data_IF_701393489451
#
_entry.id   IF_701393489451
#
_cell.length_a   1.000
_cell.length_b   1.000
_cell.length_c   1.000
_cell.angle_alpha   90.00
_cell.angle_beta   90.00
_cell.angle_gamma   90.00
#
_symmetry.space_group_name_H-M   'P 1'
#
loop_
_entity.id
_entity.type
_entity.pdbx_description
1 polymer ?
#
# COMPACT_ATOMS: atom_id res chain seq x y z
N UNK A 1 11.41 -11.14 -17.05
CA UNK A 1 10.15 -11.42 -17.75
C UNK A 1 8.97 -10.98 -17.23
N UNK A 2 8.40 -10.14 -18.33
CA UNK A 2 7.21 -8.92 -17.91
C UNK A 2 5.21 -9.92 -17.82
N UNK A 3 5.74 -10.89 -17.85
CA UNK A 3 4.61 -11.90 -17.57
C UNK A 3 4.51 -12.35 -15.96
N UNK A 4 5.47 -12.99 -15.82
CA UNK A 4 5.93 -12.60 -14.10
C UNK A 4 5.51 -11.62 -13.24
N UNK A 5 5.88 -10.65 -14.00
CA UNK A 5 5.67 -9.31 -13.10
C UNK A 5 4.45 -8.83 -13.21
N UNK A 6 3.45 -9.12 -14.03
CA UNK A 6 1.81 -8.80 -14.43
C UNK A 6 1.41 -10.07 -13.28
N UNK A 7 1.61 -11.38 -13.26
CA UNK A 7 1.15 -12.04 -12.44
C UNK A 7 1.06 -11.71 -10.72
N UNK A 8 2.35 -11.25 -10.25
CA UNK A 8 2.71 -10.47 -9.36
C UNK A 8 1.94 -9.53 -8.78
N UNK A 9 1.97 -8.70 -9.68
CA UNK A 9 0.63 -7.46 -9.58
C UNK A 9 -0.54 -7.90 -9.25
N UNK A 10 -0.95 -8.84 -10.20
CA UNK A 10 -2.52 -9.35 -9.65
C UNK A 10 -2.66 -10.26 -9.24
N UNK A 11 -2.07 -11.02 -8.26
CA UNK A 11 -1.79 -11.26 -6.77
C UNK A 11 -2.27 -10.49 -5.79
N UNK A 12 -1.17 -9.37 -5.56
CA UNK A 12 -1.42 -8.15 -4.46
C UNK A 12 -1.95 -7.55 -4.97
N UNK A 13 -3.01 -7.69 -5.78
CA UNK A 13 -4.41 -6.48 -6.40
C UNK A 13 -5.48 -8.04 -5.56
N UNK A 14 -5.42 -9.24 -5.81
CA UNK A 14 -6.14 -10.16 -5.17
C UNK A 14 -6.58 -10.46 -3.77
N UNK A 15 -4.95 -10.39 -3.15
CA UNK A 15 -4.76 -10.91 -1.87
C UNK A 15 -5.36 -9.51 -1.03
N UNK A 16 -5.22 -8.00 -1.38
CA UNK A 16 -5.58 -6.71 -0.68
C UNK A 16 -7.04 -6.74 -0.72
N UNK A 17 -7.61 -6.89 -1.99
CA UNK A 17 -9.23 -7.19 -1.83
C UNK A 17 -9.90 -7.67 -0.93
N UNK A 18 -9.07 -9.60 -0.82
CA UNK A 18 -9.62 -10.33 0.45
C UNK A 18 -9.41 -9.64 1.55
N UNK A 19 -8.26 -9.14 2.28
CA UNK A 19 -8.21 -8.21 3.29
C UNK A 19 -9.24 -7.34 3.53
N UNK A 20 -9.36 -6.63 2.92
CA UNK A 20 -10.50 -4.86 3.02
C UNK A 20 -11.75 -5.88 3.19
N UNK A 21 -12.34 -6.94 2.26
CA UNK A 21 -13.55 -7.27 2.91
C UNK A 21 -13.49 -7.94 3.67
N UNK A 22 -12.71 -8.84 4.14
CA UNK A 22 -12.62 -9.78 5.50
C UNK A 22 -12.24 -9.17 7.15
N UNK A 23 -11.14 -8.20 6.54
CA UNK A 23 -10.99 -7.65 7.95
C UNK A 23 -11.55 -5.94 8.32
N UNK A 24 -11.35 -5.38 7.48
CA UNK A 24 -12.61 -4.13 7.24
C UNK A 24 -13.84 -3.96 6.93
N UNK A 25 -14.40 -5.05 6.52
CA UNK A 25 -15.47 -4.81 5.35
C UNK A 25 -16.08 -4.11 4.69
N UNK A 26 -14.73 -3.74 3.63
CA UNK A 26 -14.71 -2.73 2.44
C UNK A 26 -15.02 -2.75 1.50
N UNK A 27 -16.12 -3.28 0.64
CA UNK A 27 -15.39 -3.57 -0.89
C UNK A 27 -14.32 -2.32 -0.89
N UNK A 28 -13.42 -3.09 -1.99
CA UNK A 28 -12.32 -2.42 -2.39
C UNK A 28 -12.03 -3.10 -3.88
N UNK A 29 -11.61 -2.08 -4.65
CA UNK A 29 -11.11 -2.59 -5.95
C UNK A 29 -9.53 -1.85 -5.88
N UNK A 30 -8.92 -2.72 -6.09
CA UNK A 30 -7.33 -2.23 -6.27
C UNK A 30 -6.77 -2.18 -7.31
N UNK A 31 -6.53 -1.53 -8.20
CA UNK A 31 -5.32 -1.44 -9.37
C UNK A 31 -3.56 -0.81 -9.07
N UNK A 32 -2.92 -1.42 -9.39
CA UNK A 32 -1.68 -1.12 -9.76
C UNK A 32 -0.74 -1.34 -11.08
N UNK A 33 0.00 -0.35 -11.22
CA UNK A 33 0.53 -0.33 -12.64
C UNK A 33 2.24 -0.22 -12.09
N UNK A 34 3.10 -0.54 -12.84
CA UNK A 34 4.97 -0.41 -12.38
C UNK A 34 5.49 -0.93 -13.82
N UNK A 35 6.33 0.44 -14.05
CA UNK A 35 7.00 0.34 -15.17
C UNK A 35 8.49 0.97 -15.12
N UNK A 36 9.34 0.22 -15.70
CA UNK A 36 10.32 0.75 -15.62
C UNK A 36 11.16 1.27 -16.68
N UNK A 37 11.59 2.54 -16.67
CA UNK A 37 12.08 3.56 -17.63
C UNK A 37 13.36 3.02 -18.55
N UNK A 38 13.53 3.83 -19.09
CA UNK A 38 14.50 3.48 -20.13
C UNK A 38 16.23 4.12 -19.26
N UNK A 39 15.95 4.93 -18.46
CA UNK A 39 16.71 5.66 -17.44
C UNK A 39 17.08 4.85 -16.50
N UNK A 40 16.31 3.93 -16.55
CA UNK A 40 16.51 2.71 -14.84
C UNK A 40 15.56 2.95 -14.13
N UNK A 41 14.69 4.08 -13.74
CA UNK A 41 13.87 4.40 -12.77
C UNK A 41 12.86 3.40 -13.10
N UNK A 42 12.02 3.04 -11.93
CA UNK A 42 10.97 3.04 -11.61
C UNK A 42 9.64 3.99 -11.47
N UNK A 43 8.68 3.72 -12.05
CA UNK A 43 7.51 4.95 -12.00
C UNK A 43 6.24 3.71 -11.33
N UNK A 44 5.63 3.73 -10.34
CA UNK A 44 4.53 3.17 -10.20
C UNK A 44 3.19 4.00 -9.78
N UNK A 45 2.24 3.62 -10.34
CA UNK A 45 1.26 4.47 -9.87
C UNK A 45 0.11 3.37 -9.21
N UNK A 46 -1.36 3.55 -8.62
CA UNK A 46 -1.90 2.70 -8.18
C UNK A 46 -3.44 4.13 -8.43
N UNK A 47 -4.62 2.99 -8.30
CA UNK A 47 -5.94 3.16 -8.30
C UNK A 47 -6.64 2.56 -7.17
N UNK A 48 -7.01 2.89 -5.92
CA UNK A 48 -7.63 2.43 -4.84
C UNK A 48 -8.74 3.44 -4.96
N UNK A 49 -10.38 2.19 -5.36
CA UNK A 49 -11.40 2.59 -4.77
C UNK A 49 -11.78 2.06 -3.72
N UNK A 50 -12.89 2.43 -2.86
CA UNK A 50 -13.48 2.03 -1.78
C UNK A 50 -15.00 2.50 -1.95
N UNK A 51 -16.02 1.42 -1.36
CA UNK A 51 -17.27 1.98 -1.19
C UNK A 51 -17.43 1.81 0.49
N UNK A 52 -17.26 2.97 0.93
CA UNK A 52 -17.61 3.58 2.29
C UNK A 52 -19.19 3.70 3.23
N UNK A 53 -19.27 2.81 4.26
CA UNK A 53 -20.58 3.00 4.40
C UNK A 53 -21.14 4.94 4.26
N UNK A 54 -22.08 4.94 3.98
CA UNK A 54 -23.41 6.14 4.09
C UNK A 54 -23.86 6.11 5.77
N UNK A 55 -23.19 7.09 6.63
CA UNK A 55 -23.20 7.14 7.45
C UNK A 55 -22.52 8.73 8.36
N UNK A 56 -24.24 9.15 8.91
CA UNK A 56 -24.04 10.76 9.84
C UNK A 56 -23.44 10.75 10.41
N UNK A 57 -22.22 11.41 10.86
CA UNK A 57 -21.59 11.84 11.75
C UNK A 57 -21.51 11.72 13.48
N UNK A 58 -21.18 10.12 13.70
CA UNK A 58 -21.35 9.60 15.39
C UNK A 58 -22.69 8.38 15.65
N UNK A 59 -22.90 7.57 14.16
CA UNK A 59 -24.08 6.57 14.28
C UNK A 59 -23.18 5.79 14.15
N UNK A 60 -23.64 4.25 14.54
CA UNK A 60 -22.80 2.79 14.28
C UNK A 60 -22.37 2.89 12.87
N UNK A 61 -21.63 1.84 12.93
CA UNK A 61 -20.78 1.57 11.51
C UNK A 61 -21.71 0.74 10.80
N UNK A 62 -22.37 1.37 9.74
CA UNK A 62 -23.33 0.51 9.12
C UNK A 62 -22.63 -0.56 8.41
N UNK A 63 -23.05 -1.39 8.09
CA UNK A 63 -22.78 -2.15 7.43
C UNK A 63 -22.82 -1.95 5.50
N UNK A 64 -21.90 -1.96 4.83
CA UNK A 64 -21.95 -1.86 3.70
C UNK A 64 -22.31 -2.93 2.93
N UNK A 65 -23.00 -2.77 1.99
CA UNK A 65 -23.87 -3.91 1.37
C UNK A 65 -23.15 -4.39 0.03
N UNK A 66 -22.17 -5.34 0.22
CA UNK A 66 -21.88 -5.66 -0.67
C UNK A 66 -22.05 -5.70 -2.11
N UNK A 67 -23.55 -5.92 -2.64
CA UNK A 67 -23.85 -6.12 -3.91
C UNK A 67 -24.41 -4.86 -3.68
N UNK A 68 -24.45 -3.48 -3.66
CA UNK A 68 -24.58 -2.33 -4.05
C UNK A 68 -24.27 -2.02 -5.39
N UNK A 69 -25.21 -1.81 -6.38
CA UNK A 69 -25.12 -1.40 -7.71
C UNK A 69 -24.18 -0.42 -8.44
N UNK A 70 -24.55 0.55 -7.75
CA UNK A 70 -23.21 2.02 -7.97
C UNK A 70 -22.09 1.54 -7.59
N UNK A 71 -21.63 0.36 -6.47
CA UNK A 71 -20.55 0.00 -5.63
C UNK A 71 -19.87 -0.86 -7.88
N UNK A 72 -20.85 -1.48 -8.05
CA UNK A 72 -20.03 -2.75 -9.24
C UNK A 72 -20.43 -1.84 -10.30
N UNK A 73 -21.39 -0.98 -10.38
CA UNK A 73 -21.01 -0.19 -11.43
C UNK A 73 -19.32 0.88 -11.24
N UNK A 74 -19.01 1.34 -10.37
CA UNK A 74 -17.82 2.25 -10.05
C UNK A 74 -16.75 1.03 -9.90
N UNK A 75 -16.44 0.05 -9.57
CA UNK A 75 -15.84 -1.15 -9.66
C UNK A 75 -15.77 -1.43 -10.87
N UNK A 76 -16.71 -1.80 -12.11
CA UNK A 76 -16.53 -1.98 -13.17
C UNK A 76 -15.48 -1.11 -14.41
N UNK A 77 -15.88 0.28 -14.26
CA UNK A 77 -15.32 1.41 -14.62
C UNK A 77 -13.86 1.41 -14.41
N UNK A 78 -13.18 0.95 -12.72
CA UNK A 78 -12.03 1.40 -12.42
C UNK A 78 -11.42 -0.17 -12.57
N UNK A 79 -12.14 -1.04 -12.80
CA UNK A 79 -11.38 -2.07 -13.59
C UNK A 79 -11.20 -1.94 -15.31
N UNK A 80 -11.48 -1.19 -15.54
CA UNK A 80 -10.94 -0.70 -17.00
C UNK A 80 -9.57 -0.16 -16.72
N UNK A 81 -9.14 0.54 -15.72
CA UNK A 81 -7.52 1.20 -15.53
C UNK A 81 -6.51 0.24 -15.89
N UNK A 82 -5.83 0.68 -17.52
CA UNK A 82 -4.90 -0.14 -17.27
C UNK A 82 -3.35 0.23 -16.70
N UNK A 83 -2.62 -0.85 -16.48
CA UNK A 83 -1.68 -0.72 -15.55
C UNK A 83 -0.45 0.53 -16.19
N UNK A 84 -0.57 0.42 -17.70
CA UNK A 84 0.73 0.96 -18.41
C UNK A 84 -0.18 2.35 -18.09
N UNK A 85 -1.64 2.77 -18.06
CA UNK A 85 -1.65 4.35 -17.41
C UNK A 85 -1.59 4.89 -16.50
N UNK A 86 -1.63 3.93 -15.35
CA UNK A 86 -0.95 3.91 -13.79
C UNK A 86 0.30 4.54 -14.25
N UNK A 87 1.08 4.21 -14.37
CA UNK A 87 2.50 4.09 -14.57
C UNK A 87 3.19 5.27 -15.25
N UNK A 88 2.16 5.80 -16.38
CA UNK A 88 2.21 7.32 -17.50
C UNK A 88 2.28 8.38 -16.64
N UNK A 89 3.97 8.67 -16.32
CA UNK A 89 4.05 9.65 -15.49
C UNK A 89 3.70 11.39 -16.27
N UNK A 90 3.57 11.35 -17.54
CA UNK A 90 2.97 12.11 -18.23
C UNK A 90 1.35 12.26 -18.23
N UNK A 91 0.81 11.58 -17.46
CA UNK A 91 -0.73 11.54 -17.60
C UNK A 91 -1.47 12.16 -16.03
N UNK A 92 -1.38 13.25 -15.56
CA UNK A 92 -1.75 14.08 -14.61
C UNK A 92 -3.23 12.86 -13.65
N UNK A 93 -3.18 12.77 -12.70
CA UNK A 93 -3.77 12.11 -11.81
C UNK A 93 -5.21 12.39 -12.03
N UNK A 94 -6.11 13.49 -12.16
CA UNK A 94 -7.05 14.30 -12.36
C UNK A 94 -7.67 13.48 -13.50
N UNK A 95 -6.82 13.49 -14.72
CA UNK A 95 -7.29 13.05 -16.50
C UNK A 95 -7.36 11.42 -15.97
N UNK A 96 -6.95 11.07 -15.17
CA UNK A 96 -6.93 9.50 -15.19
C UNK A 96 -8.41 9.60 -14.43
N UNK A 97 -8.57 10.21 -13.23
CA UNK A 97 -10.42 10.15 -12.35
C UNK A 97 -11.48 10.37 -13.55
N UNK A 98 -11.05 11.63 -14.57
CA UNK A 98 -11.81 12.22 -15.52
C UNK A 98 -12.09 11.51 -16.62
N UNK A 99 -11.52 10.25 -17.06
CA UNK A 99 -11.79 9.44 -17.77
C UNK A 99 -12.53 8.27 -17.31
N UNK A 100 -12.15 8.01 -16.58
CA UNK A 100 -13.33 6.69 -15.47
C UNK A 100 -14.91 7.21 -15.40
N UNK A 101 -14.37 8.07 -15.02
CA UNK A 101 -15.89 8.78 -14.19
C UNK A 101 -16.62 10.24 -14.61
N UNK A 102 -16.30 10.70 -16.01
CA UNK A 102 -16.83 11.99 -16.05
C UNK A 102 -18.48 11.86 -16.58
N UNK A 103 -18.99 11.06 -16.46
CA UNK A 103 -20.06 10.74 -16.69
C UNK A 103 -21.20 10.30 -15.55
N UNK A 104 -20.53 10.91 -14.60
CA UNK A 104 -21.02 10.71 -13.26
C UNK A 104 -21.62 11.99 -12.87
N UNK A 105 -22.83 12.06 -12.22
CA UNK A 105 -23.37 12.90 -11.80
C UNK A 105 -22.81 14.30 -10.70
N UNK A 106 -21.58 13.52 -9.61
CA UNK A 106 -21.30 14.29 -8.66
C UNK A 106 -19.84 13.82 -8.59
N UNK A 107 -18.73 14.27 -9.11
CA UNK A 107 -17.45 13.96 -8.36
C UNK A 107 -16.76 14.66 -7.94
N UNK A 108 -16.15 14.83 -6.88
CA UNK A 108 -15.65 15.60 -5.53
C UNK A 108 -14.03 15.33 -5.64
N UNK A 109 -13.67 16.24 -6.09
CA UNK A 109 -11.98 16.36 -5.79
C UNK A 109 -11.60 17.10 -4.95
N UNK A 110 -10.81 16.36 -3.47
CA UNK A 110 -10.52 17.34 -2.21
C UNK A 110 -9.15 17.36 -2.39
N UNK A 111 -8.66 18.63 -1.42
CA UNK A 111 -7.59 19.24 -1.51
C UNK A 111 -6.48 17.60 -1.34
N UNK A 112 -5.28 18.18 -2.13
CA UNK A 112 -4.40 17.23 -1.89
C UNK A 112 -3.34 16.97 -1.13
N UNK A 113 -3.18 15.75 -0.52
CA UNK A 113 -1.73 15.89 0.65
C UNK A 113 -0.56 15.84 0.01
N UNK A 114 0.35 16.42 0.54
CA UNK A 114 2.09 16.12 -0.41
C UNK A 114 2.41 14.69 0.38
N UNK A 115 2.49 14.07 -0.82
CA UNK A 115 3.59 12.73 -0.16
C UNK A 115 4.84 13.22 -0.23
N UNK A 116 5.87 12.92 0.84
CA UNK A 116 6.57 12.75 1.26
C UNK A 116 7.61 11.30 1.65
N UNK A 117 8.84 10.91 1.09
CA UNK A 117 9.35 9.69 1.54
C UNK A 117 9.34 9.67 2.73
N UNK A 118 9.38 8.73 3.74
CA UNK A 118 9.29 9.10 4.86
C UNK A 118 9.11 7.43 5.55
N UNK A 119 9.84 7.39 6.80
CA UNK A 119 9.93 6.10 7.28
C UNK A 119 9.31 6.33 9.13
N UNK A 120 8.44 5.42 9.66
CA UNK A 120 8.89 5.75 11.11
C UNK A 120 10.16 4.92 12.22
N UNK A 121 10.67 3.72 11.01
CA UNK A 121 11.64 2.84 11.76
C UNK A 121 12.86 3.77 12.39
N UNK A 122 13.29 3.88 13.28
CA UNK A 122 14.56 4.45 14.56
C UNK A 122 15.27 3.27 15.02
N UNK A 123 16.50 3.64 14.80
CA UNK A 123 17.28 2.75 15.50
C UNK A 123 16.95 2.55 17.14
N UNK A 124 16.68 3.50 17.70
CA UNK A 124 15.88 3.30 19.39
C UNK A 124 14.52 2.58 19.49
N UNK A 125 13.53 2.79 18.77
CA UNK A 125 12.57 1.63 18.62
C UNK A 125 13.03 0.18 18.37
N UNK A 126 14.10 0.06 17.49
CA UNK A 126 14.29 -1.42 17.07
C UNK A 126 15.11 -2.01 18.60
N UNK A 127 16.04 -0.94 18.99
CA UNK A 127 16.62 -1.64 20.11
C UNK A 127 16.05 -1.60 21.18
N UNK A 128 14.63 -0.97 21.63
CA UNK A 128 13.44 -1.25 22.66
C UNK A 128 12.71 -2.48 22.45
N UNK A 129 13.02 -3.34 21.17
CA UNK A 129 12.53 -4.22 20.67
C UNK A 129 13.01 -5.32 20.67
N UNK A 130 14.59 -5.29 20.82
CA UNK A 130 15.53 -6.32 20.63
C UNK A 130 15.59 -6.15 22.26
N UNK A 131 15.53 -4.96 23.15
CA UNK A 131 15.75 -5.44 24.44
C UNK A 131 14.66 -6.31 25.45
N UNK A 132 14.08 -6.60 24.87
CA UNK A 132 12.81 -7.40 25.25
C UNK A 132 13.11 -9.54 25.48
N UNK A 133 14.02 -9.58 24.56
CA UNK A 133 14.95 -10.72 24.52
C UNK A 133 15.78 -11.15 25.27
N UNK A 134 16.28 -11.75 25.46
CA UNK A 134 17.39 -12.44 26.87
C UNK A 134 18.77 -11.96 25.80
N UNK A 135 19.78 -12.11 26.44
CA UNK A 135 21.09 -11.69 25.90
C UNK A 135 21.93 -13.39 25.43
N UNK A 136 21.12 -14.26 25.91
CA UNK A 136 21.09 -15.38 25.30
C UNK A 136 20.43 -15.53 23.85
N UNK A 137 19.73 -15.07 23.64
CA UNK A 137 18.71 -14.74 22.22
C UNK A 137 19.42 -14.04 21.08
N UNK A 138 19.59 -12.78 21.69
CA UNK A 138 20.58 -11.85 21.22
C UNK A 138 21.64 -11.97 20.65
N UNK A 139 22.38 -12.75 20.87
CA UNK A 139 23.58 -13.55 20.60
C UNK A 139 23.35 -14.62 19.79
N UNK A 140 22.27 -15.28 19.67
CA UNK A 140 21.98 -16.05 18.78
C UNK A 140 21.88 -15.44 17.21
N UNK A 141 21.28 -14.22 17.59
CA UNK A 141 20.73 -13.65 16.36
C UNK A 141 22.27 -12.70 16.16
N UNK A 142 22.79 -12.31 16.20
CA UNK A 142 24.32 -11.77 16.00
C UNK A 142 25.54 -12.63 15.02
N UNK A 143 25.75 -12.23 14.06
CA UNK A 143 26.87 -12.46 13.48
C UNK A 143 28.02 -12.67 14.25
N UNK A 144 29.37 -13.28 13.44
CA UNK A 144 30.51 -13.43 14.33
C UNK A 144 30.99 -12.47 14.66
N UNK A 145 30.72 -11.11 14.45
CA UNK A 145 31.18 -9.36 14.82
C UNK A 145 30.38 -9.19 16.47
N UNK A 146 29.32 -9.53 16.72
CA UNK A 146 28.47 -9.24 17.51
C UNK A 146 27.53 -8.85 16.90
N UNK A 147 27.03 -8.48 15.69
CA UNK A 147 26.25 -7.40 15.36
C UNK A 147 25.36 -8.36 14.90
N UNK A 148 23.82 -7.52 15.25
CA UNK A 148 22.58 -7.91 15.02
C UNK A 148 22.15 -7.22 13.39
N UNK A 149 22.00 -7.29 12.35
CA UNK A 149 21.61 -6.39 11.86
C UNK A 149 20.31 -6.20 11.09
N UNK A 150 19.35 -5.16 11.55
CA UNK A 150 17.90 -5.66 11.42
C UNK A 150 17.23 -4.40 10.31
N UNK A 151 16.99 -4.82 8.89
CA UNK A 151 16.23 -4.34 8.07
C UNK A 151 15.17 -3.65 8.58
N UNK A 152 14.89 -2.74 8.27
CA UNK A 152 13.29 -1.95 7.77
C UNK A 152 12.25 -2.67 6.92
N UNK A 153 11.41 -3.61 6.98
CA UNK A 153 10.54 -4.11 6.17
C UNK A 153 9.80 -3.19 4.99
N UNK A 154 9.48 -1.66 5.48
CA UNK A 154 9.30 -0.79 4.57
C UNK A 154 10.14 -0.21 3.65
N UNK A 155 10.89 0.26 4.75
CA UNK A 155 12.06 0.91 3.60
C UNK A 155 13.78 1.08 3.33
N UNK A 156 13.83 -0.75 4.18
CA UNK A 156 14.82 -1.08 3.55
C UNK A 156 16.00 -0.46 4.24
N UNK A 157 16.20 0.12 5.32
CA UNK A 157 17.21 0.94 6.03
C UNK A 157 17.69 0.11 7.08
N UNK A 158 19.33 -0.48 6.97
CA UNK A 158 19.63 -1.29 7.66
C UNK A 158 19.97 -0.64 9.32
N UNK A 159 19.59 -1.42 10.07
CA UNK A 159 20.15 -0.83 11.59
C UNK A 159 20.93 -1.78 12.22
N UNK A 160 22.15 -1.52 12.31
CA UNK A 160 23.62 -2.75 12.28
C UNK A 160 23.40 -1.73 14.22
N UNK A 161 23.24 -3.12 14.92
CA UNK A 161 23.03 -3.16 16.75
C UNK A 161 23.99 -4.18 17.40
N UNK A 162 24.93 -3.80 18.69
CA UNK A 162 25.61 -5.03 18.77
C UNK A 162 24.60 -5.19 20.36
N UNK A 163 24.08 -6.65 20.15
CA UNK A 163 23.93 -7.40 21.05
C UNK A 163 23.83 -7.23 22.43
N UNK A 164 25.53 -6.71 22.65
CA UNK A 164 25.47 -6.27 24.04
C UNK A 164 25.22 -4.84 24.53
N UNK A 165 25.22 -4.28 23.44
CA UNK A 165 24.91 -2.52 23.61
C UNK A 165 23.09 -2.67 23.66
N UNK A 166 21.90 -3.56 23.34
CA UNK A 166 21.09 -3.29 24.03
C UNK A 166 20.14 -3.67 25.17
N UNK A 167 20.39 -2.04 25.90
CA UNK A 167 19.80 -2.20 27.41
C UNK A 167 17.99 -2.04 26.97
#
# INVERSE_FOLDING_TARGET
>A
DLHKEYRRQRQVCIRDRHYFLQSEQIPTLLRVGVKKGADGRTVAGGLLLQHLPEGELGRERLHVRLDHPEWEHVAALGSTMGADELADAAVPLETLVWRLFNEESEVRVLDRATIARGCRCTAEHIRSVLAKFPLADRLEMADADGVIAVDCAFCATVFPLRAEDVE
#
